data_IF_371039751014
#
_entry.id   IF_371039751014
#
_cell.length_a   1.000
_cell.length_b   1.000
_cell.length_c   1.000
_cell.angle_alpha   90.00
_cell.angle_beta   90.00
_cell.angle_gamma   90.00
#
_symmetry.space_group_name_H-M   'P 1'
#
loop_
_entity.id
_entity.type
_entity.pdbx_description
1 polymer ?
#
# COMPACT_ATOMS: atom_id res chain seq x y z
N UNK A 1 32.39 -25.65 -7.42
CA UNK A 1 31.58 -24.89 -7.64
C UNK A 1 31.11 -23.67 -6.40
N UNK A 2 32.08 -22.71 -6.09
CA UNK A 2 31.92 -21.94 -5.19
C UNK A 2 30.27 -21.47 -5.74
N UNK A 3 29.16 -21.80 -4.45
CA UNK A 3 27.97 -21.33 -4.25
C UNK A 3 28.45 -20.04 -4.11
N UNK A 4 27.73 -19.02 -5.65
CA UNK A 4 27.93 -17.78 -5.11
C UNK A 4 27.34 -16.94 -4.16
N UNK A 5 27.74 -16.12 -3.15
CA UNK A 5 26.89 -15.49 -1.94
C UNK A 5 25.97 -14.66 -2.73
N UNK A 6 24.79 -15.32 -1.83
CA UNK A 6 23.48 -14.59 -1.96
C UNK A 6 23.97 -12.86 -1.86
N UNK A 7 23.24 -11.87 -3.16
CA UNK A 7 23.24 -10.42 -2.84
C UNK A 7 22.34 -10.05 -2.21
N UNK A 8 22.87 -9.02 -1.21
CA UNK A 8 21.73 -8.10 -0.37
C UNK A 8 21.09 -7.32 -1.21
N UNK A 9 19.69 -6.96 -1.11
CA UNK A 9 18.96 -6.08 -1.79
C UNK A 9 19.38 -4.67 -1.80
N UNK A 10 18.77 -4.15 -2.79
CA UNK A 10 18.87 -2.56 -2.45
C UNK A 10 19.04 -1.83 -1.03
N UNK A 11 19.77 -1.36 -0.57
CA UNK A 11 19.72 -0.57 0.94
C UNK A 11 18.23 0.55 0.83
N UNK A 12 18.37 1.66 -0.04
CA UNK A 12 17.00 2.76 -0.26
C UNK A 12 16.10 1.51 -0.13
N UNK A 13 15.65 0.72 -1.03
CA UNK A 13 14.70 -0.09 -0.93
C UNK A 13 14.21 -0.90 0.23
N UNK A 14 15.08 -1.44 1.04
CA UNK A 14 14.70 -1.97 2.23
C UNK A 14 14.42 -1.15 2.96
N UNK A 15 14.91 0.47 2.98
CA UNK A 15 14.78 1.28 3.48
C UNK A 15 13.30 1.80 3.88
N UNK A 16 13.03 2.21 2.58
CA UNK A 16 11.55 2.31 2.03
C UNK A 16 10.29 1.34 2.51
N UNK A 17 10.91 0.21 2.60
CA UNK A 17 10.11 -0.85 3.09
C UNK A 17 10.36 -1.00 5.09
N UNK A 18 11.05 -0.59 5.13
CA UNK A 18 11.27 -0.24 6.65
C UNK A 18 10.57 0.98 7.51
N UNK A 19 10.25 1.75 6.52
CA UNK A 19 9.71 3.30 6.77
C UNK A 19 8.06 2.63 6.92
N UNK A 20 7.90 2.15 5.49
CA UNK A 20 6.33 1.79 5.44
C UNK A 20 5.71 0.63 6.45
N UNK A 21 6.87 -0.03 6.88
CA UNK A 21 6.69 -1.01 8.08
C UNK A 21 6.30 -0.28 9.64
N UNK A 22 7.17 0.73 9.81
CA UNK A 22 6.87 1.88 10.77
C UNK A 22 5.72 2.51 10.86
N UNK A 23 5.14 2.82 9.95
CA UNK A 23 3.93 3.53 9.45
C UNK A 23 2.74 2.69 9.59
N UNK A 24 2.76 1.45 9.37
CA UNK A 24 2.18 -0.03 9.69
C UNK A 24 1.87 0.04 10.84
N UNK A 25 3.25 -0.72 11.94
CA UNK A 25 2.50 -0.54 13.29
C UNK A 25 2.50 0.48 13.84
N UNK A 26 2.69 1.51 13.97
CA UNK A 26 2.06 3.25 14.65
C UNK A 26 0.60 3.01 13.80
N UNK A 27 -0.02 2.68 12.77
CA UNK A 27 -1.46 2.51 12.92
C UNK A 27 -1.74 1.34 13.03
N UNK A 28 -1.27 0.40 13.35
CA UNK A 28 -1.91 -0.67 14.74
C UNK A 28 -1.71 -0.21 16.02
N UNK A 29 -0.62 0.48 16.59
CA UNK A 29 -0.45 0.81 17.53
C UNK A 29 -1.81 1.76 18.24
N UNK A 30 -2.14 2.57 16.39
CA UNK A 30 -3.43 3.37 16.99
C UNK A 30 -4.58 2.93 17.07
N UNK A 31 -4.59 2.09 16.18
CA UNK A 31 -5.89 1.09 16.64
C UNK A 31 -6.49 0.45 17.68
N UNK A 32 -5.09 -0.01 18.26
CA UNK A 32 -4.99 -0.71 19.80
C UNK A 32 -5.52 0.33 21.18
N UNK A 33 -4.59 1.22 20.90
CA UNK A 33 -4.64 2.16 21.96
C UNK A 33 -6.19 3.46 21.93
N UNK A 34 -6.48 3.77 20.65
CA UNK A 34 -7.09 5.25 20.21
C UNK A 34 -8.40 4.65 19.48
N UNK A 35 -9.20 3.61 19.84
CA UNK A 35 -10.00 3.03 18.64
C UNK A 35 -10.95 4.20 18.76
N UNK A 36 -11.40 4.49 20.19
CA UNK A 36 -12.83 5.15 20.27
C UNK A 36 -12.37 6.42 20.12
N UNK A 37 -11.36 6.95 20.32
CA UNK A 37 -11.34 8.60 19.54
C UNK A 37 -11.18 8.61 18.36
N UNK A 38 -10.67 7.92 17.43
CA UNK A 38 -10.84 7.57 16.20
C UNK A 38 -12.33 7.60 15.86
N UNK A 39 -12.83 6.94 16.45
CA UNK A 39 -14.47 6.46 16.18
C UNK A 39 -15.43 8.07 16.81
N UNK A 40 -15.02 8.48 17.33
CA UNK A 40 -15.32 10.01 18.06
C UNK A 40 -14.73 11.23 17.25
N UNK A 41 -13.58 11.01 16.55
CA UNK A 41 -13.34 11.96 15.97
C UNK A 41 -14.23 11.43 14.31
N UNK A 42 -14.68 10.78 13.83
CA UNK A 42 -15.32 10.32 12.85
C UNK A 42 -16.56 10.63 12.80
N UNK A 43 -17.34 10.11 13.44
CA UNK A 43 -18.53 11.20 13.82
C UNK A 43 -18.80 12.35 14.08
N UNK A 44 -17.99 12.97 14.83
CA UNK A 44 -18.22 14.90 14.94
C UNK A 44 -17.62 14.96 13.09
N UNK A 45 -16.83 14.35 12.80
CA UNK A 45 -16.56 15.00 11.36
C UNK A 45 -17.69 14.85 10.36
N UNK A 46 -18.43 13.68 10.99
CA UNK A 46 -19.42 13.35 9.68
C UNK A 46 -20.63 14.37 10.09
N UNK A 47 -21.02 14.09 12.10
CA UNK A 47 -21.98 15.51 11.85
C UNK A 47 -21.70 16.78 11.44
N UNK A 48 -20.89 17.14 11.25
CA UNK A 48 -20.55 18.87 10.27
C UNK A 48 -20.81 18.71 9.25
N UNK A 49 -20.87 17.50 8.29
CA UNK A 49 -20.72 17.24 7.14
C UNK A 49 -22.12 16.43 6.86
N UNK A 50 -23.62 16.68 7.09
CA UNK A 50 -24.43 16.38 6.94
C UNK A 50 -24.80 15.74 5.56
N UNK A 51 -24.52 16.70 4.36
CA UNK A 51 -25.12 16.56 3.14
C UNK A 51 -23.64 15.96 2.73
N UNK A 52 -22.71 15.25 3.00
CA UNK A 52 -22.13 14.19 2.23
C UNK A 52 -22.54 12.94 2.51
N UNK A 53 -23.26 13.10 3.77
CA UNK A 53 -23.73 10.89 4.45
C UNK A 53 -25.29 10.98 4.40
N UNK A 54 -26.16 11.79 3.63
CA UNK A 54 -27.44 12.35 3.55
C UNK A 54 -28.26 12.46 5.06
N UNK A 55 -27.96 13.20 5.93
CA UNK A 55 -28.46 13.25 7.38
C UNK A 55 -29.57 13.81 7.53
N UNK A 56 -30.51 12.81 8.29
CA UNK A 56 -31.77 12.86 7.77
C UNK A 56 -32.33 14.20 9.00
N UNK A 57 -31.72 14.21 9.73
CA UNK A 57 -32.14 15.17 11.02
C UNK A 57 -32.87 14.29 12.03
N UNK A 58 -33.67 12.81 11.86
CA UNK A 58 -34.00 12.01 12.41
C UNK A 58 -32.62 11.44 14.07
N UNK A 59 -32.79 11.58 14.60
CA UNK A 59 -31.83 11.23 15.55
C UNK A 59 -31.56 9.82 15.40
N UNK A 60 -32.58 8.98 16.10
CA UNK A 60 -32.03 7.50 15.57
C UNK A 60 -31.53 7.06 14.36
N UNK A 61 -32.29 7.36 13.29
CA UNK A 61 -31.54 7.20 11.81
C UNK A 61 -30.24 8.07 11.22
N UNK A 62 -29.73 8.77 11.55
CA UNK A 62 -28.60 9.59 11.77
C UNK A 62 -27.56 9.19 12.68
N UNK A 63 -28.18 8.37 13.90
CA UNK A 63 -26.65 7.88 14.42
C UNK A 63 -26.54 6.90 13.78
N UNK A 64 -27.33 5.44 13.10
CA UNK A 64 -26.82 4.40 12.51
C UNK A 64 -25.58 4.49 11.29
N UNK A 65 -25.85 5.78 10.70
CA UNK A 65 -25.73 6.52 9.21
C UNK A 65 -23.77 7.04 10.17
N UNK A 66 -23.83 7.70 11.05
CA UNK A 66 -22.60 8.24 11.34
C UNK A 66 -22.01 7.18 12.21
N UNK A 67 -22.35 6.08 12.87
CA UNK A 67 -21.80 4.73 13.43
C UNK A 67 -20.84 4.19 12.10
N UNK A 68 -21.81 3.80 11.33
CA UNK A 68 -21.51 2.79 10.20
C UNK A 68 -20.24 4.09 9.37
N UNK A 69 -20.37 5.24 9.17
CA UNK A 69 -19.20 5.84 8.69
C UNK A 69 -17.96 5.80 9.32
N UNK A 70 -18.13 5.80 10.70
CA UNK A 70 -17.09 5.65 11.56
C UNK A 70 -16.50 4.04 11.77
N UNK A 71 -17.14 3.32 11.89
CA UNK A 71 -16.64 1.96 11.10
C UNK A 71 -16.00 1.58 10.38
N UNK A 72 -16.35 2.49 9.32
CA UNK A 72 -15.84 2.41 7.75
C UNK A 72 -14.76 2.83 8.04
N UNK A 73 -14.44 4.66 8.55
CA UNK A 73 -13.31 4.92 8.65
C UNK A 73 -11.89 3.87 9.41
N UNK A 74 -12.27 3.78 10.07
CA UNK A 74 -11.63 2.69 11.01
C UNK A 74 -10.85 1.39 10.48
N UNK A 75 -12.02 0.68 9.79
CA UNK A 75 -11.40 -0.39 8.74
C UNK A 75 -10.58 0.17 7.82
N UNK A 76 -10.36 1.37 7.20
CA UNK A 76 -9.52 1.87 6.13
C UNK A 76 -8.00 2.18 6.73
N UNK A 77 -8.36 2.96 8.24
CA UNK A 77 -6.84 2.38 9.63
C UNK A 77 -6.09 0.63 9.01
N UNK A 78 -7.41 0.22 9.53
CA UNK A 78 -6.98 -1.30 9.67
C UNK A 78 -6.57 -1.67 8.21
N UNK A 79 -6.96 -1.33 7.11
CA UNK A 79 -6.52 -1.87 5.64
C UNK A 79 -4.93 -1.25 5.52
N UNK A 80 -5.05 -0.01 5.77
CA UNK A 80 -3.62 0.75 5.70
C UNK A 80 -2.57 0.20 6.81
N UNK A 81 -2.99 -0.53 7.78
CA UNK A 81 -1.90 -1.44 8.75
C UNK A 81 -1.86 -2.86 8.11
N UNK A 82 -2.41 -3.34 7.28
CA UNK A 82 -2.24 -4.60 6.86
C UNK A 82 -1.53 -4.52 5.54
N UNK A 83 -2.50 -3.36 4.66
CA UNK A 83 -1.30 -3.25 3.22
C UNK A 83 0.15 -2.75 3.08
N UNK A 84 0.40 -1.74 4.31
CA UNK A 84 1.60 -1.39 4.65
C UNK A 84 2.25 -2.59 4.86
N UNK A 85 2.38 -4.01 5.87
CA UNK A 85 3.18 -5.13 6.25
C UNK A 85 3.37 -5.87 4.68
N UNK A 86 2.04 -6.10 4.25
CA UNK A 86 2.07 -6.95 3.24
C UNK A 86 3.10 -6.16 2.07
N UNK A 87 2.54 -4.67 1.84
CA UNK A 87 3.26 -4.60 0.60
C UNK A 87 5.02 -4.24 1.07
N UNK A 88 5.44 -3.98 2.02
CA UNK A 88 6.68 -3.82 2.11
C UNK A 88 7.45 -5.53 2.31
N UNK A 89 6.42 -6.21 2.78
CA UNK A 89 7.15 -7.38 2.69
C UNK A 89 7.67 -8.19 1.12
N UNK A 90 6.31 -8.33 0.52
CA UNK A 90 6.77 -8.60 -0.79
C UNK A 90 7.38 -7.58 -1.22
N UNK A 91 7.57 -6.35 -1.34
CA UNK A 91 8.32 -5.24 -1.67
C UNK A 91 10.08 -6.37 -1.51
N UNK A 92 10.81 -6.42 -0.06
CA UNK A 92 11.59 -7.03 -0.04
C UNK A 92 11.92 -8.61 -0.24
N UNK A 93 11.00 -9.21 -0.26
CA UNK A 93 11.26 -10.14 -1.51
C UNK A 93 11.50 -9.74 -3.40
N UNK A 94 11.21 -8.93 -3.55
CA UNK A 94 11.25 -8.67 -4.96
C UNK A 94 12.52 -8.26 -5.65
N UNK A 95 12.64 -6.89 -4.49
CA UNK A 95 13.94 -6.45 -4.13
C UNK A 95 15.25 -8.04 -4.17
N UNK A 96 15.18 -8.64 -3.10
CA UNK A 96 16.26 -9.63 -3.06
C UNK A 96 16.24 -10.76 -4.46
N UNK A 97 14.97 -10.74 -4.93
CA UNK A 97 15.14 -11.16 -6.85
C UNK A 97 15.77 -10.29 -7.06
N UNK A 98 15.61 -9.14 -7.53
CA UNK A 98 16.05 -8.22 -8.06
C UNK A 98 17.61 -8.31 -7.87
N UNK A 99 18.50 -8.12 -7.21
CA UNK A 99 19.39 -7.89 -6.41
C UNK A 99 20.24 -9.33 -6.94
N UNK A 100 19.78 -10.49 -7.16
CA UNK A 100 20.57 -12.06 -7.32
C UNK A 100 19.66 -12.47 -8.99
N UNK A 101 19.25 -11.36 -9.64
CA UNK A 101 19.53 -11.65 -11.59
C UNK A 101 20.37 -11.32 -11.81
N UNK A 102 20.56 -12.07 -13.38
CA UNK A 102 21.94 -11.32 -14.16
C UNK A 102 21.45 -9.99 -15.20
N UNK A 103 20.53 -9.50 -14.56
CA UNK A 103 19.96 -7.88 -15.32
C UNK A 103 21.17 -7.30 -15.27
N UNK A 104 21.45 -6.16 -16.14
CA UNK A 104 21.92 -5.27 -16.03
C UNK A 104 21.94 -4.41 -15.03
N UNK A 105 22.66 -3.88 -13.87
CA UNK A 105 22.90 -2.43 -13.10
C UNK A 105 22.05 -1.46 -13.53
N UNK A 106 21.72 -1.10 -14.29
CA UNK A 106 20.63 0.29 -15.09
C UNK A 106 19.34 -0.66 -14.79
N UNK A 107 18.98 -1.97 -15.41
CA UNK A 107 17.77 -2.50 -15.05
C UNK A 107 17.40 -2.44 -13.94
N UNK A 108 17.97 -3.53 -13.17
CA UNK A 108 18.12 -3.49 -11.55
C UNK A 108 17.74 -2.48 -11.10
N UNK A 109 18.41 -1.63 -10.82
CA UNK A 109 18.24 -0.01 -10.39
C UNK A 109 16.89 0.38 -11.08
N UNK A 110 16.50 0.36 -11.85
CA UNK A 110 15.06 0.95 -12.93
C UNK A 110 14.02 0.09 -12.27
N UNK A 111 14.17 -1.21 -12.23
CA UNK A 111 13.18 -2.11 -11.39
C UNK A 111 13.08 -2.14 -9.68
N UNK A 112 14.17 -2.04 -8.95
CA UNK A 112 13.93 -1.44 -7.58
C UNK A 112 13.40 -0.70 -7.22
N UNK A 113 14.12 0.74 -7.83
CA UNK A 113 13.25 2.39 -8.07
C UNK A 113 11.54 2.02 -8.33
N UNK A 114 11.16 0.89 -9.28
CA UNK A 114 9.53 1.09 -9.72
C UNK A 114 8.98 0.56 -8.67
N UNK A 115 9.23 -0.59 -8.45
CA UNK A 115 8.81 -1.43 -7.48
C UNK A 115 8.52 -0.76 -6.01
N UNK A 116 9.49 -0.45 -5.49
CA UNK A 116 9.62 0.59 -4.42
C UNK A 116 8.57 2.22 -4.51
N UNK A 117 8.65 2.34 -5.55
CA UNK A 117 7.79 3.43 -5.81
C UNK A 117 5.93 3.02 -5.66
N UNK A 118 5.42 2.06 -5.74
CA UNK A 118 4.33 1.08 -4.79
C UNK A 118 4.07 0.93 -3.30
N UNK A 119 5.39 1.42 -2.72
CA UNK A 119 5.47 1.60 -1.33
C UNK A 119 4.26 2.98 -1.14
N UNK A 120 3.78 3.51 -1.63
CA UNK A 120 3.11 4.73 -1.24
C UNK A 120 1.95 4.29 -1.95
N UNK A 121 1.38 2.98 -2.43
CA UNK A 121 0.01 2.81 -2.38
C UNK A 121 -0.76 2.48 -0.96
N UNK A 122 -0.27 2.17 0.00
CA UNK A 122 -1.27 1.93 0.99
C UNK A 122 -1.42 3.38 1.68
N UNK A 123 -1.54 4.97 1.12
CA UNK A 123 -1.44 5.97 2.13
C UNK A 123 -2.58 5.65 1.34
N UNK A 124 -3.14 5.67 0.41
CA UNK A 124 -4.66 6.07 -0.74
C UNK A 124 -5.70 5.35 0.55
N UNK A 125 -5.53 4.27 1.36
CA UNK A 125 -6.33 3.65 2.76
C UNK A 125 -6.23 5.12 3.73
N UNK A 126 -5.03 5.23 4.04
CA UNK A 126 -5.00 6.33 4.90
C UNK A 126 -5.80 8.00 4.26
N UNK A 127 -5.70 8.03 3.50
CA UNK A 127 -6.73 9.21 2.74
C UNK A 127 -7.65 8.54 2.98
N UNK A 128 -8.34 7.64 2.65
CA UNK A 128 -9.79 7.37 2.70
C UNK A 128 -10.15 6.94 3.91
N UNK A 129 -9.37 6.44 5.01
CA UNK A 129 -9.78 6.75 6.52
C UNK A 129 -10.28 8.38 7.09
N UNK A 130 -8.83 9.41 6.69
CA UNK A 130 -9.23 10.63 6.94
C UNK A 130 -10.50 11.93 6.46
N UNK A 131 -10.40 11.34 4.91
CA UNK A 131 -11.08 11.90 4.34
C UNK A 131 -12.72 11.76 4.20
N UNK A 132 -13.39 10.28 4.26
CA UNK A 132 -14.40 9.98 3.97
C UNK A 132 -15.26 10.54 5.17
N UNK A 133 -14.85 10.79 6.43
CA UNK A 133 -16.15 11.63 7.25
C UNK A 133 -16.52 12.92 7.00
N UNK A 134 -15.63 13.83 5.82
CA UNK A 134 -16.08 14.92 5.48
C UNK A 134 -16.24 14.72 3.64
N UNK A 135 -16.07 14.18 3.45
CA UNK A 135 -16.59 14.00 2.11
C UNK A 135 -17.65 13.26 1.28
N UNK A 136 -17.43 12.20 2.12
CA UNK A 136 -18.91 10.76 1.76
C UNK A 136 -17.70 10.11 0.87
N UNK A 137 -17.82 8.53 1.05
CA UNK A 137 -17.36 7.79 -0.07
C UNK A 137 -17.06 7.71 -1.26
N UNK A 138 -17.73 8.27 -2.07
CA UNK A 138 -17.61 8.36 -2.99
C UNK A 138 -16.26 9.43 -3.42
N UNK A 139 -16.17 10.73 -3.27
CA UNK A 139 -15.36 11.98 -3.19
C UNK A 139 -14.17 11.25 -2.13
N UNK A 140 -14.32 10.69 -1.31
CA UNK A 140 -13.25 10.02 -0.50
C UNK A 140 -12.15 8.97 -1.57
N UNK A 141 -12.95 8.41 -1.86
CA UNK A 141 -12.66 7.15 -2.97
C UNK A 141 -12.06 7.92 -4.17
N UNK A 142 -12.38 8.82 -4.96
CA UNK A 142 -12.36 9.33 -5.94
C UNK A 142 -10.62 10.13 -5.71
N UNK A 143 -10.30 10.80 -4.60
CA UNK A 143 -9.83 11.38 -4.13
C UNK A 143 -8.46 10.31 -3.66
N UNK A 144 -8.13 9.29 -2.85
CA UNK A 144 -7.82 8.21 -2.84
C UNK A 144 -7.30 7.59 -3.92
N UNK A 145 -8.27 7.68 -5.01
CA UNK A 145 -7.72 6.65 -6.46
C UNK A 145 -7.04 7.24 -7.38
N UNK A 146 -7.03 8.57 -7.09
CA UNK A 146 -6.25 9.72 -8.17
C UNK A 146 -5.05 10.03 -7.81
N UNK A 147 -4.76 10.28 -6.36
CA UNK A 147 -3.46 10.18 -5.55
C UNK A 147 -2.50 9.38 -5.50
N UNK A 148 -3.19 7.92 -5.30
CA UNK A 148 -2.60 6.98 -4.49
C UNK A 148 -2.48 5.83 -5.38
N UNK A 149 -4.15 5.35 -5.72
CA UNK A 149 -3.72 3.76 -6.30
C UNK A 149 -4.07 3.87 -7.22
N UNK A 150 -4.18 4.82 -8.24
CA UNK A 150 -3.61 4.53 -9.91
C UNK A 150 -2.34 4.73 -9.90
N UNK A 151 -1.36 5.68 -9.39
CA UNK A 151 -0.39 6.18 -9.84
C UNK A 151 0.55 5.20 -9.42
N UNK A 152 0.52 4.70 -8.30
CA UNK A 152 1.31 3.93 -7.47
C UNK A 152 1.02 2.61 -7.47
N UNK A 153 -0.22 2.18 -7.03
CA UNK A 153 -0.71 0.47 -7.48
C UNK A 153 -0.46 0.17 -9.25
N UNK A 154 -1.11 0.97 -9.95
CA UNK A 154 -0.88 0.64 -11.37
C UNK A 154 0.92 0.48 -11.85
N UNK A 155 1.76 1.38 -10.77
CA UNK A 155 2.67 1.56 -11.24
C UNK A 155 3.52 -0.09 -10.80
N UNK A 156 3.34 -0.38 -9.95
CA UNK A 156 3.38 -1.50 -9.21
C UNK A 156 3.09 -2.92 -9.56
N UNK A 157 2.21 -2.92 -10.05
CA UNK A 157 1.87 -3.71 -10.83
C UNK A 157 2.73 -3.98 -12.37
N UNK A 158 2.45 -3.09 -12.97
CA UNK A 158 3.61 -2.56 -14.13
C UNK A 158 4.89 -3.06 -13.89
N UNK A 159 5.08 -2.72 -12.83
CA UNK A 159 6.82 -3.17 -12.55
C UNK A 159 7.10 -4.68 -12.09
N UNK A 160 5.84 -5.40 -11.63
CA UNK A 160 5.92 -6.50 -11.30
C UNK A 160 5.70 -7.26 -12.52
N UNK A 161 5.04 -7.15 -13.44
CA UNK A 161 4.86 -7.60 -14.71
C UNK A 161 6.34 -7.59 -15.59
N UNK A 162 6.54 -6.11 -15.89
CA UNK A 162 8.13 -6.21 -16.50
C UNK A 162 9.06 -7.00 -15.83
N UNK A 163 9.21 -7.46 -14.44
CA UNK A 163 10.10 -8.44 -13.82
C UNK A 163 9.62 -9.58 -14.00
N UNK A 164 8.22 -10.06 -14.12
CA UNK A 164 7.88 -11.71 -14.62
C UNK A 164 8.27 -12.18 -15.96
N UNK A 165 8.45 -10.91 -17.22
CA UNK A 165 8.60 -11.06 -18.03
C UNK A 165 9.79 -11.59 -18.20
N UNK A 166 10.69 -10.28 -17.51
CA UNK A 166 12.02 -10.28 -18.11
C UNK A 166 12.75 -11.38 -17.24
N UNK A 167 12.50 -11.90 -16.08
CA UNK A 167 13.08 -13.08 -15.51
C UNK A 167 12.49 -14.42 -16.39
N UNK A 168 11.29 -14.28 -16.85
CA UNK A 168 11.20 -15.62 -17.80
C UNK A 168 11.77 -15.63 -18.81
N UNK A 169 11.86 -14.62 -19.44
CA UNK A 169 13.06 -14.33 -21.07
C UNK A 169 14.13 -14.69 -20.57
N UNK A 170 14.92 -14.37 -19.41
CA UNK A 170 16.31 -15.00 -18.92
C UNK A 170 16.40 -16.15 -18.71
N UNK A 171 15.77 -16.70 -17.56
CA UNK A 171 14.93 -18.68 -17.39
C UNK A 171 15.47 -19.09 -18.80
N UNK A 172 14.60 -18.69 -19.93
CA UNK A 172 14.37 -19.10 -20.84
C UNK A 172 15.82 -19.33 -22.40
N UNK A 173 16.83 -18.24 -22.00
CA UNK A 173 17.62 -18.08 -22.60
C UNK A 173 18.75 -19.08 -21.99
N UNK A 174 18.74 -19.06 -20.55
CA UNK A 174 19.43 -19.80 -19.66
C UNK A 174 19.52 -21.46 -19.89
N UNK A 175 18.10 -21.36 -20.22
CA UNK A 175 18.34 -22.80 -21.15
C UNK A 175 18.77 -23.55 -22.34
N UNK A 176 18.65 -22.56 -22.91
CA UNK A 176 18.43 -22.64 -24.91
C UNK A 176 20.13 -23.16 -24.75
N UNK A 177 20.61 -22.02 -23.92
CA UNK A 177 22.66 -21.68 -23.96
C UNK A 177 23.08 -23.01 -22.91
N UNK A 178 22.37 -24.01 -22.67
CA UNK A 178 22.70 -24.72 -21.63
C UNK A 178 23.87 -24.45 -20.30
N UNK A 179 24.08 -22.90 -19.80
CA UNK A 179 24.03 -22.62 -18.81
C UNK A 179 22.68 -22.91 -17.69
N UNK A 180 23.59 -23.47 -16.76
CA UNK A 180 22.54 -23.72 -15.23
C UNK A 180 22.30 -22.32 -14.77
N UNK A 181 20.96 -21.94 -14.20
CA UNK A 181 20.27 -20.63 -13.53
C UNK A 181 21.45 -20.93 -12.26
#
# INVERSE_FOLDING_TARGET
MSAGALKAPPGLGVLACLLLFGFGELSGALQGGYRQEIHQYAIARAQAHPAAHQLTGVEDIDQVILERVADRSLARVHTFHLHSHGLGLVTIILLTVLANTGFSPRTRAALSLWVSLGLLYPFGWLTLAWTLPSLGEAAAFQLAERLFFIPFGGAYLLAVGALIVLYATDLIKQRREGTPP
#
